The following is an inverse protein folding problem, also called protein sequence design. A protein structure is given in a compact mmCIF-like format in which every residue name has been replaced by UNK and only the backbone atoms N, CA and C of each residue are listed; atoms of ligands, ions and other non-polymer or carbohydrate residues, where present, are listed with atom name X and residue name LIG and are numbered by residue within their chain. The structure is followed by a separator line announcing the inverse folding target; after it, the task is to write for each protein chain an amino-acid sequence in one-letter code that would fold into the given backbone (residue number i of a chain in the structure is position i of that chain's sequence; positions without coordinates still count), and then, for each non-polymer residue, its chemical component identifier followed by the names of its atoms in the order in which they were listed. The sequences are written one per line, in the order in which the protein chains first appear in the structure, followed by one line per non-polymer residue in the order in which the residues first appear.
data_IF_922317764395
#
_entry.id   IF_922317764395
#
_cell.length_a   1.000
_cell.length_b   1.000
_cell.length_c   1.000
_cell.angle_alpha   90.00
_cell.angle_beta   90.00
_cell.angle_gamma   90.00
#
_symmetry.space_group_name_H-M   'P 1'
#
loop_
_entity.id
_entity.type
_entity.pdbx_description
1 polymer ?
#
# COMPACT_ATOMS: atom_id res chain seq x y z
N UNK A 1 -12.16 12.92 3.94
CA UNK A 1 -11.19 11.95 4.14
C UNK A 1 -10.03 12.09 4.83
N UNK A 2 -9.57 11.59 5.86
CA UNK A 2 -8.22 11.36 6.37
C UNK A 2 -7.47 9.91 5.40
N UNK A 3 -6.52 10.46 5.05
CA UNK A 3 -5.52 9.69 4.56
C UNK A 3 -5.24 8.58 5.63
N UNK A 4 -4.77 6.99 4.86
CA UNK A 4 -4.74 6.17 5.69
C UNK A 4 -3.06 6.28 6.32
N UNK A 5 -3.20 5.85 7.63
CA UNK A 5 -1.82 5.53 8.15
C UNK A 5 -1.52 3.93 8.47
N UNK A 6 -0.54 3.48 8.46
CA UNK A 6 0.05 2.20 8.40
C UNK A 6 1.35 2.51 9.50
N UNK A 7 1.68 1.70 10.16
CA UNK A 7 2.68 1.34 11.28
C UNK A 7 3.20 -0.29 11.17
N UNK A 8 4.86 -0.24 11.34
CA UNK A 8 5.47 -1.04 11.10
C UNK A 8 6.31 -1.41 12.54
N UNK A 9 6.49 -2.51 12.93
CA UNK A 9 7.40 -2.97 14.36
C UNK A 9 8.45 -3.64 14.10
N UNK A 10 9.74 -2.59 14.68
CA UNK A 10 10.80 -2.15 13.96
C UNK A 10 11.45 -3.84 14.35
N UNK A 11 10.34 -4.81 15.23
CA UNK A 11 10.93 -6.42 15.49
C UNK A 11 10.44 -7.44 14.67
N UNK A 12 9.08 -7.16 15.18
CA UNK A 12 8.50 -8.18 14.50
C UNK A 12 7.90 -8.15 13.35
N UNK A 13 8.06 -7.34 12.91
CA UNK A 13 7.58 -6.98 11.75
C UNK A 13 5.74 -6.94 11.09
N UNK A 14 5.20 -6.94 11.79
CA UNK A 14 3.81 -6.55 12.00
C UNK A 14 3.61 -5.18 11.65
N UNK A 15 2.50 -4.79 10.57
CA UNK A 15 1.78 -4.13 9.81
C UNK A 15 0.25 -3.88 10.64
N UNK A 16 -0.05 -2.49 10.94
CA UNK A 16 -1.62 -2.38 11.14
C UNK A 16 -1.81 -0.91 10.55
N UNK A 17 -3.05 -0.94 10.28
CA UNK A 17 -3.41 0.60 9.85
C UNK A 17 -4.47 1.06 10.81
N UNK A 18 -4.48 2.08 10.81
CA UNK A 18 -5.47 2.65 11.58
C UNK A 18 -6.73 3.15 11.19
N UNK A 19 -8.12 2.82 11.52
CA UNK A 19 -8.95 2.77 11.08
C UNK A 19 -9.64 4.49 12.06
N UNK A 20 -9.19 4.14 12.58
CA UNK A 20 -9.23 5.52 13.55
C UNK A 20 -8.25 6.31 14.55
N UNK A 21 -7.50 7.56 14.48
CA UNK A 21 -6.26 7.41 14.90
C UNK A 21 -6.26 9.23 15.52
N UNK A 22 -5.96 8.51 17.10
CA UNK A 22 -5.71 9.79 17.77
C UNK A 22 -4.92 10.20 18.16
N UNK A 23 -3.48 10.18 17.45
CA UNK A 23 -2.27 10.59 17.41
C UNK A 23 -1.23 10.15 18.33
N UNK A 24 -2.00 8.96 19.36
CA UNK A 24 -1.06 8.12 20.21
C UNK A 24 -0.63 7.11 19.46
N UNK A 25 0.47 7.42 20.21
CA UNK A 25 1.59 6.19 19.44
C UNK A 25 1.21 4.44 19.75
N UNK A 26 1.43 3.49 18.94
CA UNK A 26 1.86 2.16 19.08
C UNK A 26 2.53 1.66 19.44
N UNK A 27 2.39 0.86 20.17
CA UNK A 27 3.59 0.16 21.18
C UNK A 27 3.49 -1.47 20.64
N UNK A 28 4.44 -2.21 19.81
CA UNK A 28 4.67 -3.82 19.76
C UNK A 28 5.91 -4.37 20.07
N UNK A 29 5.78 -4.94 20.92
CA UNK A 29 7.22 -5.70 21.14
C UNK A 29 7.83 -5.08 21.82
N UNK A 30 7.19 -4.02 22.84
CA UNK A 30 7.86 -2.90 24.14
C UNK A 30 8.64 -2.18 23.08
N UNK A 31 8.69 -1.44 21.81
CA UNK A 31 9.09 -0.25 21.25
C UNK A 31 7.67 0.29 20.54
N UNK A 32 8.05 1.60 19.94
CA UNK A 32 7.01 2.33 19.37
C UNK A 32 7.23 1.83 18.10
N UNK A 33 5.96 1.68 17.24
CA UNK A 33 6.11 1.17 15.80
C UNK A 33 6.56 2.82 15.37
N UNK A 34 6.94 2.14 14.30
CA UNK A 34 7.47 3.22 13.17
C UNK A 34 6.32 3.29 11.66
N UNK A 35 5.86 4.92 11.80
CA UNK A 35 4.89 5.01 10.57
C UNK A 35 5.39 4.87 9.15
N UNK A 36 4.79 4.37 8.39
CA UNK A 36 4.68 3.77 7.00
C UNK A 36 4.62 4.27 6.35
N UNK A 37 5.35 5.25 5.52
CA UNK A 37 4.90 6.41 4.37
C UNK A 37 5.11 6.47 2.84
N UNK A 38 3.98 6.52 2.50
CA UNK A 38 4.23 5.90 1.11
C UNK A 38 5.40 6.66 0.28
N UNK A 39 6.35 5.81 -0.38
CA UNK A 39 7.28 6.64 -1.59
C UNK A 39 8.37 7.16 -0.78
N UNK A 40 8.50 7.10 0.08
CA UNK A 40 9.55 7.32 0.99
C UNK A 40 10.69 6.57 1.61
N UNK A 41 10.59 5.49 0.79
CA UNK A 41 11.64 4.14 1.06
C UNK A 41 12.01 3.84 -0.56
N UNK A 42 13.50 3.51 -0.34
CA UNK A 42 14.79 3.36 -0.69
C UNK A 42 14.73 2.50 -1.75
N UNK A 43 15.19 1.37 -1.65
CA UNK A 43 15.89 0.35 -1.95
C UNK A 43 14.97 0.66 -3.71
N UNK A 44 15.06 0.71 -4.57
CA UNK A 44 15.07 0.36 -6.10
C UNK A 44 13.39 1.37 -6.14
N UNK A 45 13.26 2.84 -6.32
CA UNK A 45 12.17 3.71 -6.34
C UNK A 45 11.54 3.05 -7.53
N UNK A 46 11.69 2.69 -8.58
CA UNK A 46 11.65 2.38 -10.22
C UNK A 46 10.32 0.51 -9.89
N UNK A 47 11.41 0.08 -8.66
CA UNK A 47 10.49 -1.12 -8.81
C UNK A 47 9.51 -1.38 -8.08
N UNK A 48 9.03 0.06 -6.98
CA UNK A 48 8.64 -0.07 -5.86
C UNK A 48 7.13 1.06 -6.04
N UNK A 49 7.68 1.75 -6.61
CA UNK A 49 6.65 3.17 -6.95
C UNK A 49 5.35 3.09 -7.93
N UNK A 50 4.34 2.68 -7.35
CA UNK A 50 2.80 2.56 -8.16
C UNK A 50 2.90 3.63 -9.33
N UNK A 51 2.72 2.82 -10.51
CA UNK A 51 2.40 3.22 -11.86
C UNK A 51 0.67 3.48 -11.85
N UNK A 52 -0.06 4.46 -11.48
CA UNK A 52 -1.09 4.13 -11.63
C UNK A 52 -2.36 5.06 -13.32
N UNK A 53 -2.90 3.97 -13.64
CA UNK A 53 -3.78 4.55 -15.13
C UNK A 53 -5.64 4.66 -14.57
N UNK A 54 -5.94 5.70 -14.57
CA UNK A 54 -7.78 5.88 -14.11
C UNK A 54 -8.26 6.26 -15.67
N UNK A 55 -9.40 5.19 -15.56
CA UNK A 55 -9.88 5.04 -16.80
C UNK A 55 -11.38 4.74 -16.52
N UNK A 56 -12.31 6.16 -16.58
CA UNK A 56 -13.19 6.13 -15.65
C UNK A 56 -13.60 5.73 -14.24
N UNK A 57 -14.00 4.71 -14.12
CA UNK A 57 -14.40 4.00 -12.70
C UNK A 57 -13.32 2.58 -12.27
N UNK A 58 -12.35 2.52 -13.75
CA UNK A 58 -11.53 1.92 -13.18
C UNK A 58 -10.15 2.52 -13.06
N UNK A 59 -9.36 1.65 -11.81
CA UNK A 59 -8.22 2.46 -11.69
C UNK A 59 -7.11 0.94 -11.73
N UNK A 60 -5.88 1.04 -12.65
CA UNK A 60 -4.88 0.04 -12.58
C UNK A 60 -3.31 0.63 -12.19
N UNK A 61 -3.34 -0.39 -11.24
CA UNK A 61 -1.91 0.46 -10.86
C UNK A 61 -0.63 -0.79 -11.08
N UNK A 62 0.23 -1.02 -11.47
CA UNK A 62 1.39 -1.58 -11.92
C UNK A 62 2.48 -1.28 -10.54
N UNK A 63 3.04 -1.96 -10.42
CA UNK A 63 4.29 -1.40 -9.25
C UNK A 63 5.30 -1.11 -9.89
N UNK A 64 6.22 0.12 -9.90
CA UNK A 64 7.36 0.32 -9.97
C UNK A 64 7.20 0.72 -11.83
N UNK A 65 7.71 0.96 -12.67
CA UNK A 65 7.90 1.80 -13.56
C UNK A 65 8.52 0.58 -14.72
N UNK A 66 9.32 -0.68 -13.81
CA UNK A 66 9.81 -2.08 -14.11
C UNK A 66 9.30 -2.96 -13.17
N UNK A 67 9.18 -4.07 -13.92
CA UNK A 67 7.74 -4.91 -13.11
C UNK A 67 8.46 -5.31 -12.08
N UNK A 68 8.42 -5.45 -11.04
CA UNK A 68 8.66 -5.81 -9.81
C UNK A 68 8.57 -7.56 -9.66
N UNK A 69 9.48 -8.05 -9.19
CA UNK A 69 9.68 -9.25 -9.20
C UNK A 69 8.90 -10.17 -8.29
N UNK A 70 8.06 -11.17 -8.58
CA UNK A 70 7.30 -12.25 -7.94
C UNK A 70 7.55 -13.45 -7.31
N UNK A 71 8.33 -13.25 -7.22
CA UNK A 71 9.52 -14.75 -6.74
C UNK A 71 8.44 -15.09 -5.22
N UNK A 72 8.75 -16.28 -4.77
CA UNK A 72 8.57 -16.66 -3.44
C UNK A 72 9.20 -16.13 -2.14
N UNK A 73 10.91 -15.36 -2.38
CA UNK A 73 11.35 -15.24 -1.41
C UNK A 73 10.78 -13.75 -1.70
N UNK A 74 10.37 -13.07 -2.53
CA UNK A 74 10.54 -11.84 -2.83
C UNK A 74 9.33 -11.30 -3.59
N UNK A 75 8.49 -10.46 -3.04
CA UNK A 75 7.27 -10.27 -4.00
C UNK A 75 6.51 -9.53 -3.87
N UNK A 76 5.18 -8.51 -3.83
CA UNK A 76 4.38 -7.48 -3.41
C UNK A 76 3.31 -8.14 -2.91
N UNK A 77 3.39 -8.28 -1.73
CA UNK A 77 2.47 -8.65 -0.58
C UNK A 77 1.05 -7.94 -0.93
N UNK A 78 1.12 -6.81 -0.73
CA UNK A 78 -0.76 -5.98 -1.19
C UNK A 78 -0.69 -4.59 -1.54
N UNK A 79 -1.29 -4.23 -2.24
CA UNK A 79 -1.64 -2.78 -2.63
C UNK A 79 -2.91 -2.26 -2.02
N UNK A 80 -2.74 -1.26 -1.48
CA UNK A 80 -3.79 -0.34 -1.29
C UNK A 80 -4.10 1.13 -1.88
N UNK A 81 -5.62 1.21 -2.61
CA UNK A 81 -6.04 2.54 -2.96
C UNK A 81 -6.81 2.84 -1.96
N UNK A 82 -6.84 4.40 -1.58
CA UNK A 82 -7.48 5.11 -0.85
C UNK A 82 -8.07 6.38 -1.69
N UNK A 83 -9.82 6.25 -1.72
CA UNK A 83 -10.08 7.22 -2.60
C UNK A 83 -10.88 8.12 -1.17
N UNK A 84 -11.95 9.15 -2.20
CA UNK A 84 -12.47 10.36 -1.06
C UNK A 84 -13.33 9.86 -0.06
N UNK A 85 -14.03 7.93 -0.49
CA UNK A 85 -15.11 7.46 0.54
C UNK A 85 -14.46 6.43 1.29
N UNK A 86 -13.27 5.90 0.89
CA UNK A 86 -12.96 4.76 1.68
C UNK A 86 -11.57 4.25 0.92
N UNK A 87 -11.11 2.93 1.09
CA UNK A 87 -10.09 2.04 0.88
C UNK A 87 -10.46 0.69 0.03
N UNK A 88 -9.37 0.46 -0.22
CA UNK A 88 -9.56 -0.92 -1.04
C UNK A 88 -8.31 -1.03 -1.19
N UNK A 89 -7.55 -3.02 -0.81
CA UNK A 89 -7.07 -3.71 -0.45
C UNK A 89 -6.66 -4.88 -1.49
N UNK A 90 -5.77 -5.34 -2.14
CA UNK A 90 -5.73 -6.26 -2.51
C UNK A 90 -4.70 -7.31 -2.51
N UNK A 91 -4.27 -8.42 -1.93
CA UNK A 91 -3.19 -8.82 -1.60
C UNK A 91 -2.97 -10.31 -3.00
N UNK A 92 -1.62 -10.23 -3.04
CA UNK A 92 -1.02 -10.40 -3.97
C UNK A 92 -0.14 -12.06 -3.55
N UNK A 93 0.67 -12.69 -4.10
CA UNK A 93 0.89 -14.00 -3.91
C UNK A 93 2.31 -14.38 -4.81
N UNK A 94 3.20 -15.11 -4.11
CA UNK A 94 4.45 -15.02 -5.12
C UNK A 94 3.70 -15.61 -6.48
N UNK A 95 4.32 -15.54 -7.78
CA UNK A 95 4.21 -15.60 -8.98
C UNK A 95 2.74 -14.72 -9.44
N UNK A 96 1.97 -13.94 -8.94
CA UNK A 96 1.10 -13.20 -9.42
C UNK A 96 1.67 -12.21 -10.40
N UNK A 97 1.35 -11.17 -11.44
CA UNK A 97 1.27 -10.18 -11.77
C UNK A 97 1.75 -8.99 -11.46
N UNK A 98 2.95 -8.31 -11.17
CA UNK A 98 3.18 -7.33 -10.49
C UNK A 98 1.81 -5.93 -10.80
N UNK A 99 0.45 -6.24 -10.75
CA UNK A 99 -0.40 -4.95 -10.70
C UNK A 99 -1.45 -5.94 -10.71
N UNK A 100 -2.75 -4.75 -9.94
CA UNK A 100 -4.05 -5.03 -9.62
C UNK A 100 -4.74 -3.87 -10.23
N UNK A 101 -6.11 -4.36 -10.43
CA UNK A 101 -7.51 -3.66 -10.86
C UNK A 101 -8.37 -2.91 -9.56
N UNK A 102 -9.09 -2.03 -9.58
CA UNK A 102 -9.79 -1.13 -8.76
C UNK A 102 -11.04 -0.92 -9.77
N UNK A 103 -12.15 -1.31 -9.40
CA UNK A 103 -13.10 -0.83 -9.81
C UNK A 103 -13.85 0.07 -8.74
N UNK A 104 -14.20 1.42 -9.03
CA UNK A 104 -14.81 2.45 -8.21
C UNK A 104 -15.87 2.99 -8.83
N UNK A 105 -16.64 3.04 -7.65
CA UNK A 105 -18.27 3.11 -7.87
C UNK A 105 -18.60 4.65 -7.37
N UNK A 106 -18.29 6.11 -8.56
CA UNK A 106 -17.95 7.43 -8.04
C UNK A 106 -17.43 8.20 -7.46
N UNK A 107 -16.19 6.84 -7.06
CA UNK A 107 -15.26 7.75 -5.76
C UNK A 107 -14.20 8.64 -6.95
N UNK A 108 -13.65 9.00 -5.88
CA UNK A 108 -12.33 9.47 -6.79
C UNK A 108 -10.94 9.33 -5.63
N UNK A 109 -9.79 8.52 -6.88
CA UNK A 109 -8.87 7.57 -6.53
C UNK A 109 -7.72 9.01 -5.21
N UNK A 110 -7.22 8.73 -4.39
CA UNK A 110 -6.17 9.86 -4.20
C UNK A 110 -4.91 9.47 -3.79
N UNK A 111 -4.75 7.80 -3.22
CA UNK A 111 -3.26 7.72 -3.40
C UNK A 111 -3.54 6.47 -3.15
N UNK A 112 -2.46 5.31 -3.61
CA UNK A 112 -2.17 3.89 -3.27
C UNK A 112 -0.38 3.76 -2.54
N UNK A 113 -0.96 2.35 -1.90
CA UNK A 113 0.24 2.05 -0.74
C UNK A 113 0.95 0.99 -1.29
#
# INVERSE_FOLDING_TARGET
MKKSKFYICPHCRNIAQMVYDTDIPLYCCGDEMNELIPGAVEASKEKHIPAVQVNGDAVEVNVGSVDHPMESVHYIEWVQLDTDKGSYRRFLQAGDAPQVSFRLSGEVPQTVY
#
